data_IF_185887067909
#
_entry.id   IF_185887067909
#
_cell.length_a   1.000
_cell.length_b   1.000
_cell.length_c   1.000
_cell.angle_alpha   90.00
_cell.angle_beta   90.00
_cell.angle_gamma   90.00
#
_symmetry.space_group_name_H-M   'P 1'
#
loop_
_entity.id
_entity.type
_entity.pdbx_description
1 polymer ?
#
# COMPACT_ATOMS: atom_id res chain seq x y z
N UNK A 1 -15.77 -12.53 -53.01
CA UNK A 1 -16.62 -12.49 -51.64
C UNK A 1 -15.17 -12.69 -50.55
N UNK A 2 -14.91 -11.83 -50.36
CA UNK A 2 -13.40 -11.58 -49.34
C UNK A 2 -13.67 -10.55 -48.20
N UNK A 3 -14.87 -10.97 -47.13
CA UNK A 3 -15.10 -10.04 -46.03
C UNK A 3 -13.52 -10.64 -44.94
N UNK A 4 -12.12 -9.34 -45.12
CA UNK A 4 -11.23 -9.39 -44.59
C UNK A 4 -11.90 -8.90 -43.14
N UNK A 5 -12.50 -9.31 -42.16
CA UNK A 5 -12.67 -8.73 -40.52
C UNK A 5 -11.53 -8.55 -40.11
N UNK A 6 -11.30 -7.18 -39.38
CA UNK A 6 -10.34 -6.81 -39.47
C UNK A 6 -10.64 -6.53 -38.03
N UNK A 7 -10.33 -7.34 -36.90
CA UNK A 7 -10.09 -7.38 -35.59
C UNK A 7 -9.55 -6.13 -35.10
N UNK A 8 -10.37 -5.23 -34.91
CA UNK A 8 -9.71 -3.82 -34.24
C UNK A 8 -9.74 -3.66 -32.62
N UNK A 9 -10.20 -4.84 -31.86
CA UNK A 9 -10.67 -4.33 -30.38
C UNK A 9 -9.63 -5.16 -29.83
N UNK A 10 -9.11 -6.20 -29.89
CA UNK A 10 -7.86 -7.18 -29.38
C UNK A 10 -6.36 -6.25 -28.47
N UNK A 11 -6.10 -5.53 -29.54
CA UNK A 11 -4.78 -4.54 -29.40
C UNK A 11 -5.01 -3.31 -28.43
N UNK A 12 -6.15 -3.30 -27.91
CA UNK A 12 -6.66 -1.66 -27.15
C UNK A 12 -6.38 -1.73 -25.64
N UNK A 13 -7.00 -3.12 -25.39
CA UNK A 13 -7.23 -3.64 -23.65
C UNK A 13 -5.49 -3.95 -23.52
N UNK A 14 -4.89 -4.30 -24.22
CA UNK A 14 -3.17 -4.82 -23.86
C UNK A 14 -2.56 -3.30 -23.96
N UNK A 15 -2.63 -2.38 -24.49
CA UNK A 15 -2.19 -1.19 -24.08
C UNK A 15 -2.89 -0.44 -23.69
N UNK A 16 -3.46 -0.47 -23.07
CA UNK A 16 -4.14 0.56 -21.49
C UNK A 16 -3.62 -0.33 -21.01
N UNK A 17 -3.31 -1.60 -20.43
CA UNK A 17 -2.52 -2.25 -19.39
C UNK A 17 -1.02 -2.13 -19.41
N UNK A 18 -0.37 -1.84 -20.29
CA UNK A 18 0.87 -1.36 -20.38
C UNK A 18 1.16 -0.14 -20.31
N UNK A 19 0.37 0.41 -20.48
CA UNK A 19 0.31 2.25 -20.49
C UNK A 19 -0.10 2.19 -18.54
N UNK A 20 -1.05 1.47 -17.84
CA UNK A 20 -0.94 1.85 -16.48
C UNK A 20 0.06 1.02 -15.59
N UNK A 21 0.76 0.01 -16.34
CA UNK A 21 1.84 -0.66 -15.67
C UNK A 21 3.44 0.38 -15.79
N UNK A 22 3.24 1.24 -17.06
CA UNK A 22 3.99 2.09 -17.41
C UNK A 22 3.89 3.27 -16.15
N UNK A 23 2.82 3.40 -16.35
CA UNK A 23 2.88 5.02 -15.34
C UNK A 23 2.62 4.64 -13.96
N UNK A 24 2.36 3.50 -13.67
CA UNK A 24 3.00 2.71 -11.89
C UNK A 24 4.32 2.02 -12.11
N UNK A 25 4.66 2.58 -13.37
CA UNK A 25 6.52 2.46 -13.24
C UNK A 25 7.04 3.01 -11.87
N UNK A 26 7.77 2.65 -11.07
CA UNK A 26 8.25 2.93 -9.82
C UNK A 26 9.95 4.21 -10.84
N UNK A 27 9.82 5.30 -10.16
CA UNK A 27 10.89 6.54 -10.62
C UNK A 27 12.02 6.89 -9.34
N UNK A 28 13.16 7.11 -10.10
CA UNK A 28 13.91 7.53 -8.56
C UNK A 28 14.28 6.46 -7.36
N UNK A 29 14.41 5.34 -7.92
CA UNK A 29 14.72 4.05 -6.90
C UNK A 29 16.04 4.16 -5.59
N UNK A 30 16.09 4.29 -4.71
CA UNK A 30 17.08 3.84 -4.14
C UNK A 30 17.00 3.01 -3.03
N UNK A 31 18.66 2.67 -2.72
CA UNK A 31 19.02 1.53 -2.39
C UNK A 31 18.22 1.64 -0.79
N UNK A 32 17.46 0.39 -0.04
CA UNK A 32 16.78 0.59 1.14
C UNK A 32 17.41 -0.78 2.40
N UNK A 33 17.21 -0.63 3.46
CA UNK A 33 17.52 -1.49 3.84
C UNK A 33 16.75 -2.54 3.95
N UNK A 34 16.28 -4.27 4.60
CA UNK A 34 15.44 -4.59 5.18
C UNK A 34 14.37 -4.03 5.92
N UNK A 35 14.22 -3.83 6.76
CA UNK A 35 13.76 -2.66 7.88
C UNK A 35 12.97 -1.81 7.02
N UNK A 36 13.79 -0.83 6.62
CA UNK A 36 13.07 -0.08 5.32
C UNK A 36 11.78 -0.42 4.57
N UNK A 37 12.58 -1.61 3.97
CA UNK A 37 11.73 -2.08 2.83
C UNK A 37 10.16 -2.61 3.47
N UNK A 38 10.90 -3.20 4.80
CA UNK A 38 9.67 -4.21 5.36
C UNK A 38 8.60 -3.00 6.55
N UNK A 39 8.54 -1.95 6.46
CA UNK A 39 8.34 -0.38 6.76
C UNK A 39 7.05 0.13 5.53
N UNK A 40 7.52 -0.45 4.45
CA UNK A 40 6.99 0.61 3.24
C UNK A 40 6.47 -0.67 2.86
N UNK A 41 6.71 -2.02 3.03
CA UNK A 41 6.02 -2.81 2.83
C UNK A 41 4.22 -2.78 3.37
N UNK A 42 5.01 -2.55 5.40
CA UNK A 42 3.74 -2.55 5.74
C UNK A 42 2.28 -1.53 5.49
N UNK A 43 2.78 -0.23 5.13
CA UNK A 43 2.30 0.92 5.15
C UNK A 43 1.36 0.54 3.60
N UNK A 44 2.47 0.44 2.58
CA UNK A 44 1.77 0.07 0.91
C UNK A 44 0.65 -1.12 1.37
N UNK A 45 1.22 -2.50 2.28
CA UNK A 45 0.07 -3.09 2.19
C UNK A 45 -1.47 -2.96 2.94
N UNK A 46 -1.49 -1.54 3.87
CA UNK A 46 -2.58 -1.30 4.37
C UNK A 46 -3.34 -0.48 4.05
N UNK A 47 -2.76 0.63 2.96
CA UNK A 47 -3.28 1.64 1.63
C UNK A 47 -4.01 0.67 1.01
N UNK A 48 -3.43 -0.18 0.41
CA UNK A 48 -3.69 -0.92 -0.76
C UNK A 48 -4.46 -2.25 -0.13
N UNK A 49 -4.77 -2.54 0.72
CA UNK A 49 -5.83 -3.31 1.09
C UNK A 49 -7.25 -2.83 1.47
N UNK A 50 -7.10 -0.65 1.78
CA UNK A 50 -8.44 -0.51 1.44
C UNK A 50 -9.45 -0.56 0.17
N UNK A 51 -10.28 -0.07 0.62
CA UNK A 51 -11.28 0.30 -0.81
C UNK A 51 -11.07 1.48 -1.12
N UNK A 52 -11.19 1.75 -2.97
CA UNK A 52 -11.03 2.83 -3.02
C UNK A 52 -11.38 2.58 -4.78
N UNK A 53 -12.01 3.89 -5.34
CA UNK A 53 -12.63 3.61 -6.59
C UNK A 53 -11.68 4.90 -7.00
N UNK A 54 -10.96 5.19 -6.93
CA UNK A 54 -10.59 6.26 -7.96
C UNK A 54 -9.07 6.19 -8.37
N UNK A 55 -8.19 6.26 -9.40
CA UNK A 55 -7.19 6.36 -9.78
C UNK A 55 -6.15 7.31 -8.34
N UNK A 56 -5.44 6.56 -7.75
CA UNK A 56 -4.03 6.90 -7.16
C UNK A 56 -2.70 7.73 -8.00
N UNK A 57 -2.29 8.84 -7.84
CA UNK A 57 -1.29 9.27 -8.12
C UNK A 57 0.11 9.70 -7.44
N UNK A 58 1.38 9.64 -7.82
CA UNK A 58 2.04 10.11 -6.43
C UNK A 58 2.20 11.65 -6.46
N UNK A 59 2.96 11.94 -5.28
CA UNK A 59 2.90 13.25 -5.23
C UNK A 59 1.20 13.77 -4.54
N UNK A 60 0.22 13.12 -4.07
CA UNK A 60 -0.62 13.52 -3.37
C UNK A 60 -0.77 12.75 -2.46
N UNK A 61 -1.51 13.36 -1.68
CA UNK A 61 -2.18 12.92 -0.54
C UNK A 61 -3.52 12.31 -0.27
N UNK A 62 -4.07 11.70 0.43
CA UNK A 62 -5.22 10.72 0.80
C UNK A 62 -5.35 10.44 2.29
N UNK A 63 -6.67 9.83 2.24
CA UNK A 63 -7.03 9.78 3.95
C UNK A 63 -7.36 8.28 3.99
N UNK A 64 -7.15 7.80 4.80
CA UNK A 64 -7.49 6.86 5.72
C UNK A 64 -8.82 6.35 6.84
N UNK A 65 -9.50 5.58 6.30
CA UNK A 65 -10.70 5.65 7.05
C UNK A 65 -10.91 4.51 8.04
N UNK A 66 -11.39 4.11 8.49
CA UNK A 66 -12.18 2.35 9.11
C UNK A 66 -13.62 2.90 9.37
N UNK A 67 -14.63 2.01 8.24
CA UNK A 67 -15.77 2.03 7.75
C UNK A 67 -16.28 0.31 9.07
N UNK A 68 -16.88 -0.37 9.50
CA UNK A 68 -17.29 -0.86 9.77
C UNK A 68 -16.70 -2.06 9.55
N UNK A 69 -15.26 -1.81 10.49
CA UNK A 69 -14.20 -3.27 10.13
C UNK A 69 -13.49 -3.19 8.86
N UNK A 70 -13.97 -2.19 7.70
CA UNK A 70 -13.00 -1.97 6.33
C UNK A 70 -12.51 -0.88 6.23
N UNK A 71 -10.99 -0.90 5.69
CA UNK A 71 -10.41 0.20 5.38
C UNK A 71 -11.01 0.99 3.91
N UNK A 72 -10.79 2.01 4.31
CA UNK A 72 -11.24 2.95 3.11
C UNK A 72 -10.20 4.21 2.71
N UNK A 73 -9.57 4.20 1.76
CA UNK A 73 -8.90 5.66 0.97
C UNK A 73 -10.08 6.59 0.45
N UNK A 74 -9.46 7.66 0.85
CA UNK A 74 -10.32 8.75 0.42
C UNK A 74 -9.47 9.96 -0.43
N UNK A 75 -10.25 10.90 -1.41
CA UNK A 75 -9.41 12.57 -1.69
C UNK A 75 -9.46 13.50 -0.82
N UNK A 76 -10.31 13.25 0.25
CA UNK A 76 -11.64 14.42 0.63
C UNK A 76 -11.19 14.12 2.56
N UNK A 77 -10.27 14.77 2.72
CA UNK A 77 -9.85 15.50 4.61
C UNK A 77 -11.01 15.46 5.51
N UNK A 78 -10.69 14.79 6.69
CA UNK A 78 -11.58 14.51 7.50
C UNK A 78 -12.33 15.80 7.96
N UNK A 79 -11.49 17.51 7.51
CA UNK A 79 -12.10 18.66 7.92
C UNK A 79 -12.95 19.04 6.76
N UNK A 80 -12.53 18.82 5.59
CA UNK A 80 -13.83 18.67 4.46
C UNK A 80 -14.66 17.46 4.49
N UNK A 81 -14.84 16.38 5.28
CA UNK A 81 -15.97 16.32 5.27
C UNK A 81 -17.32 16.30 6.54
N UNK A 82 -16.74 17.31 6.90
CA UNK A 82 -17.21 17.61 8.32
C UNK A 82 -18.38 16.69 9.28
N UNK A 83 -19.77 16.94 9.00
CA UNK A 83 -20.02 15.66 9.67
C UNK A 83 -20.84 14.63 9.06
N UNK A 84 -20.26 14.72 7.38
CA UNK A 84 -20.21 13.10 6.79
C UNK A 84 -19.48 12.19 6.67
N UNK A 85 -18.49 12.10 7.66
CA UNK A 85 -17.51 11.21 7.19
C UNK A 85 -17.67 9.88 7.48
N UNK A 86 -16.92 9.25 6.20
CA UNK A 86 -17.00 7.48 5.46
C UNK A 86 -16.80 6.63 6.81
N UNK A 87 -16.09 7.40 8.20
CA UNK A 87 -15.71 6.32 8.78
C UNK A 87 -14.61 7.43 9.93
N UNK A 88 -14.22 6.56 10.86
CA UNK A 88 -13.23 6.92 11.94
C UNK A 88 -11.82 7.15 11.24
N UNK A 89 -11.37 8.40 11.46
CA UNK A 89 -9.80 9.02 10.45
C UNK A 89 -8.95 8.07 11.12
N UNK A 90 -8.50 7.60 10.29
CA UNK A 90 -6.97 6.94 11.00
C UNK A 90 -5.70 7.98 10.62
N UNK A 91 -5.52 8.53 9.47
CA UNK A 91 -4.51 9.50 9.28
C UNK A 91 -4.36 9.70 7.81
N UNK A 92 -3.15 10.56 7.25
CA UNK A 92 -2.99 10.56 6.09
C UNK A 92 -1.84 9.83 5.40
N UNK A 93 -2.10 9.28 4.13
CA UNK A 93 -1.34 8.32 3.06
C UNK A 93 -1.40 8.78 1.91
N UNK A 94 0.57 9.25 1.78
CA UNK A 94 1.01 9.92 0.62
C UNK A 94 1.39 8.67 -0.07
N UNK A 95 1.29 8.69 -1.67
CA UNK A 95 1.78 7.85 -2.71
C UNK A 95 3.25 8.57 -3.14
N UNK A 96 4.17 7.72 -3.17
CA UNK A 96 5.75 8.16 -3.46
C UNK A 96 6.14 8.21 -4.08
N UNK A 97 6.95 8.67 -5.21
CA UNK A 97 7.46 8.50 -6.79
C UNK A 97 7.72 6.79 -7.24
N UNK A 98 8.17 6.61 -5.87
CA UNK A 98 8.26 4.87 -6.28
C UNK A 98 7.89 4.07 -5.49
N UNK A 99 6.57 4.54 -5.81
CA UNK A 99 5.56 3.91 -6.16
C UNK A 99 4.89 3.18 -4.46
N UNK A 100 5.56 3.42 -3.49
CA UNK A 100 5.12 2.79 -2.03
C UNK A 100 4.52 4.37 -1.15
N UNK A 101 4.14 4.02 -0.27
CA UNK A 101 2.82 4.47 0.33
C UNK A 101 3.35 4.95 2.07
N UNK A 102 3.77 5.86 2.42
CA UNK A 102 3.99 6.65 3.61
C UNK A 102 2.55 6.88 4.11
N UNK A 103 2.58 6.48 5.57
CA UNK A 103 1.25 6.87 6.15
C UNK A 103 1.77 7.59 7.47
N UNK A 104 1.12 9.15 7.86
CA UNK A 104 0.82 9.54 8.87
C UNK A 104 -0.51 9.62 9.65
N UNK A 105 -0.05 8.57 10.98
CA UNK A 105 -1.48 8.56 11.35
C UNK A 105 -1.91 9.76 12.36
N UNK A 106 -2.76 9.63 12.90
CA UNK A 106 -3.76 10.79 13.51
C UNK A 106 -3.51 10.43 14.75
N UNK A 107 -3.11 11.25 15.89
CA UNK A 107 -2.86 11.72 17.05
C UNK A 107 -4.39 11.18 18.10
N UNK A 108 -5.63 11.10 17.84
CA UNK A 108 -6.99 11.00 18.22
C UNK A 108 -7.18 9.52 18.25
N UNK A 109 -6.39 8.83 17.35
CA UNK A 109 -6.08 7.27 17.90
C UNK A 109 -5.73 6.69 19.20
N UNK A 110 -6.67 6.37 20.07
CA UNK A 110 -6.75 6.33 21.24
C UNK A 110 -6.35 4.36 21.69
N UNK A 111 -5.62 4.44 22.41
CA UNK A 111 -5.28 2.84 22.89
C UNK A 111 -6.52 2.15 23.04
N UNK A 112 -6.88 0.85 22.65
CA UNK A 112 -8.42 0.50 23.00
C UNK A 112 -9.54 0.98 21.91
N UNK A 113 -9.36 1.45 21.18
CA UNK A 113 -9.77 2.04 20.54
C UNK A 113 -10.04 1.49 19.05
N UNK A 114 -11.73 1.26 18.64
CA UNK A 114 -11.62 0.18 17.19
C UNK A 114 -10.85 0.10 16.03
N UNK A 115 -10.28 1.76 16.05
CA UNK A 115 -9.25 1.55 15.28
C UNK A 115 -7.83 1.28 15.35
N UNK A 116 -7.47 1.51 16.66
CA UNK A 116 -6.14 1.14 17.20
C UNK A 116 -6.41 -0.40 17.19
N UNK A 117 -7.24 -1.19 17.59
CA UNK A 117 -7.63 -2.47 17.42
C UNK A 117 -7.53 -3.15 16.36
N UNK A 118 -7.89 -2.76 15.57
CA UNK A 118 -7.92 -3.02 14.19
C UNK A 118 -6.59 -2.87 13.03
N UNK A 119 -5.81 -1.80 13.25
CA UNK A 119 -4.97 -1.54 12.85
C UNK A 119 -3.99 -2.53 14.02
N UNK A 120 -3.59 -2.90 14.97
CA UNK A 120 -2.97 -3.86 15.72
C UNK A 120 -3.08 -5.25 14.77
N UNK A 121 -4.11 -5.06 14.51
CA UNK A 121 -4.81 -6.80 14.37
C UNK A 121 -3.56 -6.96 12.87
N UNK A 122 -4.01 -5.45 12.09
CA UNK A 122 -3.97 -6.34 10.68
C UNK A 122 -2.31 -5.89 10.33
N UNK A 123 -1.74 -5.07 11.63
CA UNK A 123 -0.27 -5.07 11.71
C UNK A 123 0.37 -6.43 12.07
N UNK A 124 0.08 -6.60 12.68
CA UNK A 124 0.45 -8.27 13.59
C UNK A 124 0.41 -9.22 12.38
N UNK A 125 -0.82 -9.37 11.42
CA UNK A 125 -0.78 -10.37 10.65
C UNK A 125 0.48 -10.11 9.34
N UNK A 126 0.68 -8.70 9.01
CA UNK A 126 1.57 -8.60 7.94
C UNK A 126 2.85 -9.20 8.84
N UNK A 127 3.24 -8.82 9.84
CA UNK A 127 4.39 -8.43 10.66
C UNK A 127 4.67 -10.29 10.48
N UNK A 128 3.82 -11.24 10.68
CA UNK A 128 3.49 -12.84 10.54
C UNK A 128 3.91 -13.21 9.54
N UNK A 129 3.05 -12.27 8.37
CA UNK A 129 3.73 -12.85 6.98
C UNK A 129 4.42 -12.59 6.77
N UNK A 130 5.52 -11.79 7.25
CA UNK A 130 6.96 -11.06 6.55
C UNK A 130 7.41 -11.98 7.13
N UNK A 131 7.39 -12.41 8.59
CA UNK A 131 8.45 -13.83 9.79
C UNK A 131 8.19 -15.25 8.55
N UNK A 132 7.44 -15.41 8.61
CA UNK A 132 7.13 -16.81 7.58
C UNK A 132 7.47 -16.98 6.08
N UNK A 133 7.45 -15.51 5.45
CA UNK A 133 8.05 -15.90 4.07
C UNK A 133 9.40 -16.33 3.56
N UNK A 134 10.36 -15.78 4.58
CA UNK A 134 11.79 -16.36 4.40
C UNK A 134 12.58 -15.61 3.91
N UNK A 135 11.99 -15.21 2.92
CA UNK A 135 12.49 -14.07 1.82
C UNK A 135 11.83 -12.82 1.08
N UNK A 136 12.28 -11.96 0.40
CA UNK A 136 11.78 -10.83 0.26
C UNK A 136 11.22 -11.59 -1.26
N UNK A 137 11.92 -12.19 -1.86
CA UNK A 137 11.33 -12.75 -3.44
C UNK A 137 10.14 -13.64 -3.52
N UNK A 138 9.93 -15.13 -1.83
CA UNK A 138 8.70 -15.62 -1.97
C UNK A 138 7.57 -14.30 -1.69
N UNK A 139 7.86 -13.49 -0.61
CA UNK A 139 6.36 -12.75 -0.14
C UNK A 139 6.34 -11.79 -1.56
N UNK A 140 6.99 -11.15 -2.72
CA UNK A 140 6.98 -10.73 -3.60
C UNK A 140 6.14 -11.45 -4.63
N UNK A 141 6.56 -12.70 -5.03
CA UNK A 141 5.72 -13.33 -5.80
C UNK A 141 4.54 -13.82 -5.47
N UNK A 142 4.00 -13.65 -4.28
CA UNK A 142 2.45 -14.32 -3.83
C UNK A 142 1.69 -13.37 -4.15
N UNK A 143 2.18 -12.01 -4.75
CA UNK A 143 0.68 -11.43 -5.15
C UNK A 143 -0.48 -11.12 -5.63
N UNK A 144 -1.08 -10.78 -4.73
CA UNK A 144 -2.82 -11.85 -4.71
C UNK A 144 -3.14 -11.41 -5.81
N UNK A 145 -4.00 -12.78 -6.20
CA UNK A 145 -5.15 -13.09 -7.52
C UNK A 145 -6.37 -12.18 -7.34
N UNK A 146 -6.89 -12.06 -6.38
CA UNK A 146 -8.35 -11.48 -6.16
C UNK A 146 -8.56 -10.30 -5.62
N UNK A 147 -7.68 -9.50 -6.11
CA UNK A 147 -7.89 -7.84 -5.80
C UNK A 147 -8.47 -7.04 -6.76
N UNK A 148 -9.07 -6.26 -6.94
CA UNK A 148 -9.33 -4.97 -7.95
C UNK A 148 -8.36 -4.80 -8.89
N UNK A 149 -8.37 -4.56 -10.21
CA UNK A 149 -7.72 -3.84 -11.18
C UNK A 149 -6.64 -3.20 -10.97
N UNK A 150 -6.86 -1.99 -10.19
CA UNK A 150 -6.02 -1.07 -9.76
C UNK A 150 -4.96 -1.30 -8.63
N UNK A 151 -5.41 -2.15 -8.09
CA UNK A 151 -5.57 -2.33 -6.86
C UNK A 151 -4.00 -3.85 -7.26
N UNK A 152 -4.24 -4.48 -8.06
CA UNK A 152 -3.25 -5.24 -8.80
C UNK A 152 -2.06 -4.58 -9.61
N UNK A 153 -2.52 -3.49 -10.55
CA UNK A 153 -1.11 -2.72 -11.22
C UNK A 153 -0.16 -1.93 -9.89
N UNK A 154 -0.83 -1.46 -8.71
CA UNK A 154 -0.09 -0.59 -7.76
C UNK A 154 0.88 -1.56 -6.85
N UNK A 155 0.15 -3.19 -6.37
CA UNK A 155 0.61 -4.02 -5.69
C UNK A 155 1.78 -4.50 -6.51
N UNK A 156 1.57 -4.60 -8.13
CA UNK A 156 2.74 -4.93 -8.78
C UNK A 156 4.28 -3.89 -8.70
N UNK A 157 3.69 -2.78 -9.07
CA UNK A 157 4.43 -1.76 -9.21
C UNK A 157 4.95 -1.69 -7.73
N UNK A 158 4.36 -1.61 -6.68
CA UNK A 158 5.12 -1.82 -5.22
C UNK A 158 6.41 -3.12 -5.10
N UNK A 159 5.58 -3.91 -5.82
CA UNK A 159 6.47 -5.34 -5.37
C UNK A 159 8.13 -5.13 -6.47
N UNK A 160 7.83 -4.59 -7.76
CA UNK A 160 8.96 -4.25 -8.51
C UNK A 160 9.64 -3.06 -7.98
N UNK A 161 9.11 -1.87 -7.07
CA UNK A 161 9.80 -1.21 -6.11
C UNK A 161 10.64 -1.30 -5.46
N UNK A 162 9.98 -2.66 -4.41
CA UNK A 162 10.74 -3.45 -3.45
C UNK A 162 11.93 -4.15 -3.93
N UNK A 163 11.83 -5.14 -4.99
CA UNK A 163 12.76 -5.74 -5.23
C UNK A 163 13.85 -5.23 -6.46
N UNK A 164 13.61 -4.10 -6.56
CA UNK A 164 14.63 -3.10 -7.13
C UNK A 164 15.54 -1.98 -5.81
N UNK A 165 14.90 -1.95 -5.29
CA UNK A 165 15.69 -1.07 -3.90
C UNK A 165 16.80 -1.91 -3.30
N UNK A 166 16.10 -3.35 -3.34
CA UNK A 166 16.47 -4.37 -2.18
C UNK A 166 17.60 -4.86 -3.12
N UNK A 167 17.53 -4.97 -4.51
CA UNK A 167 19.08 -5.46 -5.51
C UNK A 167 19.85 -4.27 -5.17
N UNK A 168 19.39 -3.00 -5.19
CA UNK A 168 20.45 -2.07 -5.33
C UNK A 168 21.66 -2.25 -4.17
N UNK A 169 20.75 -2.59 -2.97
CA UNK A 169 21.65 -2.49 -1.56
C UNK A 169 21.98 -4.38 -1.57
N UNK A 170 21.43 -5.04 -2.15
CA UNK A 170 22.36 -6.34 -2.15
C UNK A 170 21.56 -7.03 -0.86
N UNK A 171 20.54 -6.58 -0.53
CA UNK A 171 19.41 -7.35 0.30
C UNK A 171 18.14 -8.45 -0.56
N UNK A 172 18.16 -8.51 -1.39
CA UNK A 172 17.03 -9.16 -2.38
C UNK A 172 16.98 -10.70 -1.37
N UNK A 173 18.22 -10.99 -1.55
CA UNK A 173 18.09 -12.58 -0.37
C UNK A 173 18.05 -12.95 1.15
N UNK A 174 18.07 -11.36 1.60
CA UNK A 174 18.08 -11.51 2.82
C UNK A 174 16.31 -11.92 3.35
N UNK A 175 16.15 -12.06 4.73
CA UNK A 175 14.81 -12.21 5.23
C UNK A 175 13.92 -10.62 5.21
N UNK A 176 13.16 -10.78 5.14
CA UNK A 176 12.47 -9.54 5.56
C UNK A 176 12.73 -8.60 7.19
N UNK A 177 13.38 -8.22 7.19
CA UNK A 177 13.25 -7.86 8.43
C UNK A 177 11.90 -7.32 9.00
N UNK A 178 12.12 -6.78 10.88
CA UNK A 178 10.68 -6.66 11.50
C UNK A 178 10.72 -5.52 11.32
N UNK A 179 9.66 -4.70 10.60
CA UNK A 179 9.49 -3.41 10.62
C UNK A 179 9.34 -2.89 12.11
N UNK A 180 10.04 -2.08 12.21
CA UNK A 180 10.06 -1.02 13.21
C UNK A 180 8.94 -0.10 13.25
N UNK A 181 7.69 -1.40 13.60
CA UNK A 181 6.29 -0.82 13.60
C UNK A 181 6.23 -0.32 15.69
N UNK A 182 7.23 -0.34 16.37
CA UNK A 182 7.24 -0.07 17.51
C UNK A 182 7.18 1.06 17.65
N UNK A 183 7.78 1.47 16.79
CA UNK A 183 7.85 3.07 17.10
C UNK A 183 6.73 4.30 16.49
N UNK A 184 6.77 3.53 15.59
CA UNK A 184 4.83 3.97 14.92
C UNK A 184 3.42 3.73 15.75
N UNK A 185 4.17 2.60 16.52
CA UNK A 185 2.94 2.29 17.43
C UNK A 185 2.80 2.59 18.66
N UNK A 186 4.25 2.85 19.58
CA UNK A 186 4.44 3.73 20.61
C UNK A 186 3.96 5.35 21.08
N UNK A 187 3.78 5.42 19.41
CA UNK A 187 3.54 7.38 19.06
C UNK A 187 1.86 6.98 19.53
N UNK A 188 1.12 5.82 19.64
CA UNK A 188 -0.25 5.94 19.80
C UNK A 188 -0.44 5.71 21.14
N UNK A 189 0.41 5.07 22.14
CA UNK A 189 0.40 4.91 23.67
C UNK A 189 1.60 6.04 23.79
N UNK A 190 2.26 6.98 23.82
CA UNK A 190 2.75 7.94 25.07
C UNK A 190 1.48 8.98 25.06
N UNK A 191 0.73 8.95 25.61
CA UNK A 191 -0.39 9.64 26.43
C UNK A 191 -0.85 8.89 27.90
N UNK A 192 -0.06 8.54 28.83
CA UNK A 192 -0.85 8.18 29.67
C UNK A 192 0.62 7.97 30.78
N UNK A 193 1.39 9.26 31.32
CA UNK A 193 1.75 9.07 32.76
C UNK A 193 1.88 10.83 32.66
#
# INVERSE_FOLDING_TARGET
MEQRSKNTHQGKGLVLVLQDLSSAAPFELSAKSSDEAAQDYCWSALVLSAAFGFRVVPGQSYYLYLQASAWKLSLISPDEWGHRLPGTYVGACDLRIDMTWSLVFDQSIVEGSPVHDALLQYLTGIREQLLQSGSWEALLRRGERHLPYQQRVLTTALASSLRQSLALSGQSGVPPGVPALGHAMEAFGTAAV
#
